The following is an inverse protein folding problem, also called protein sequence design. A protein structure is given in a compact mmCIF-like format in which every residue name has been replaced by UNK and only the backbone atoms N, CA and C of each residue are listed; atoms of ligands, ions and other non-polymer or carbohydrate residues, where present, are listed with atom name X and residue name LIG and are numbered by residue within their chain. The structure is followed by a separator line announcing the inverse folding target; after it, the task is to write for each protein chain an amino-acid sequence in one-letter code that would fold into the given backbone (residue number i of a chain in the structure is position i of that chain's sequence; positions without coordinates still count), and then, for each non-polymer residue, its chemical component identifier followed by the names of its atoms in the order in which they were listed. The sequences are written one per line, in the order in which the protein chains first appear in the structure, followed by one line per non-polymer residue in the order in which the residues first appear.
data_IF_950545824429
#
_entry.id   IF_950545824429
#
_cell.length_a   1.000
_cell.length_b   1.000
_cell.length_c   1.000
_cell.angle_alpha   90.00
_cell.angle_beta   90.00
_cell.angle_gamma   90.00
#
_symmetry.space_group_name_H-M   'P 1'
#
loop_
_entity.id
_entity.type
_entity.pdbx_description
1 polymer ?
#
# COMPACT_ATOMS: atom_id res chain seq x y z
N UNK A 1 38.12 -49.16 -36.98
CA UNK A 1 37.86 -49.42 -35.66
C UNK A 1 37.58 -47.74 -35.11
N UNK A 2 36.54 -47.56 -34.61
CA UNK A 2 35.38 -47.90 -33.59
C UNK A 2 36.73 -46.83 -32.20
N UNK A 3 36.15 -45.50 -31.44
CA UNK A 3 35.96 -45.38 -30.81
C UNK A 3 34.99 -43.74 -30.67
N UNK A 4 33.71 -44.08 -30.29
CA UNK A 4 32.76 -42.98 -29.69
C UNK A 4 33.37 -42.67 -28.32
N UNK A 5 33.14 -41.28 -28.15
CA UNK A 5 33.02 -40.81 -27.07
C UNK A 5 32.28 -39.44 -27.42
N UNK A 6 30.72 -40.26 -26.60
CA UNK A 6 29.78 -39.30 -26.44
C UNK A 6 29.61 -38.96 -24.78
N UNK A 7 29.98 -37.49 -25.17
CA UNK A 7 30.23 -36.90 -23.52
C UNK A 7 28.48 -36.38 -22.91
N UNK A 8 27.50 -37.67 -22.61
CA UNK A 8 26.54 -36.61 -22.25
C UNK A 8 26.46 -35.39 -20.88
N UNK A 9 26.23 -34.24 -21.51
CA UNK A 9 26.09 -33.23 -20.45
C UNK A 9 24.58 -33.47 -19.89
N UNK A 10 24.90 -34.04 -18.72
CA UNK A 10 23.58 -33.84 -18.14
C UNK A 10 22.94 -32.65 -17.36
N UNK A 11 22.75 -31.97 -18.18
CA UNK A 11 22.54 -30.76 -17.26
C UNK A 11 20.80 -30.33 -17.24
N UNK A 12 20.21 -31.36 -15.89
CA UNK A 12 18.52 -31.41 -15.57
C UNK A 12 18.50 -30.15 -14.95
N UNK A 13 17.84 -29.49 -16.31
CA UNK A 13 16.52 -28.17 -15.84
C UNK A 13 16.27 -28.47 -14.04
N UNK A 14 16.83 -28.07 -13.29
CA UNK A 14 16.01 -28.31 -12.17
C UNK A 14 15.09 -26.81 -12.29
N UNK A 15 14.05 -27.13 -12.78
CA UNK A 15 12.66 -26.12 -12.71
C UNK A 15 11.64 -27.12 -11.94
N UNK A 16 11.07 -26.29 -11.22
CA UNK A 16 10.04 -27.36 -10.35
C UNK A 16 10.06 -27.58 -9.29
N UNK A 17 10.89 -26.89 -8.21
CA UNK A 17 10.44 -27.51 -6.67
C UNK A 17 9.72 -26.07 -5.87
N UNK A 18 8.51 -25.61 -6.40
CA UNK A 18 8.23 -24.03 -5.94
C UNK A 18 7.00 -24.95 -5.51
N UNK A 19 6.83 -25.70 -4.66
CA UNK A 19 5.64 -26.30 -3.68
C UNK A 19 5.81 -25.96 -2.17
N UNK A 20 5.62 -24.88 -1.51
CA UNK A 20 4.57 -25.27 0.01
C UNK A 20 5.90 -24.61 0.88
N UNK A 21 6.48 -23.18 0.58
CA UNK A 21 6.22 -22.10 2.17
C UNK A 21 4.55 -21.85 1.82
N UNK A 22 3.97 -21.66 3.41
CA UNK A 22 2.97 -20.75 3.90
C UNK A 22 3.49 -19.19 3.90
N UNK A 23 3.77 -18.86 2.37
CA UNK A 23 3.45 -17.34 2.66
C UNK A 23 1.90 -17.03 2.54
N UNK A 24 1.94 -15.87 3.47
CA UNK A 24 0.43 -15.15 3.11
C UNK A 24 0.08 -15.28 1.53
N UNK A 25 -1.38 -15.53 1.41
CA UNK A 25 -1.43 -15.20 -0.03
C UNK A 25 -1.27 -13.75 -0.52
N UNK A 26 -0.93 -12.89 -0.84
CA UNK A 26 -0.85 -11.95 -1.83
C UNK A 26 -2.44 -11.93 -2.97
N UNK A 27 -3.26 -11.42 -2.72
CA UNK A 27 -4.25 -11.24 -3.47
C UNK A 27 -3.71 -9.34 -4.14
N UNK A 28 -3.81 -9.30 -5.17
CA UNK A 28 -3.64 -8.15 -5.95
C UNK A 28 -4.73 -7.34 -5.44
N UNK A 29 -4.95 -5.69 -5.23
CA UNK A 29 -6.20 -5.15 -5.39
C UNK A 29 -5.80 -4.61 -6.50
N UNK A 30 -7.42 -4.64 -7.09
CA UNK A 30 -8.02 -4.18 -7.75
C UNK A 30 -7.73 -2.47 -8.31
N UNK A 31 -7.82 -1.70 -9.58
CA UNK A 31 -7.65 -0.38 -9.67
C UNK A 31 -8.44 0.29 -8.71
N UNK A 32 -8.18 1.41 -7.71
CA UNK A 32 -9.27 1.87 -7.13
C UNK A 32 -10.11 2.82 -7.86
N UNK A 33 -11.64 2.64 -7.79
CA UNK A 33 -12.66 3.23 -8.40
C UNK A 33 -12.92 4.60 -8.23
N UNK A 34 -12.25 4.83 -7.09
CA UNK A 34 -12.35 6.47 -6.60
C UNK A 34 -11.27 7.40 -7.72
N UNK A 35 -10.04 6.13 -7.79
CA UNK A 35 -9.25 7.19 -8.49
C UNK A 35 -10.04 7.04 -9.95
N UNK A 36 -10.46 5.68 -10.35
CA UNK A 36 -10.75 6.55 -11.81
C UNK A 36 -11.91 7.42 -12.14
N UNK A 37 -12.73 7.21 -11.42
CA UNK A 37 -13.54 8.42 -10.80
C UNK A 37 -12.84 9.88 -11.09
N UNK A 38 -11.84 9.70 -10.60
CA UNK A 38 -11.48 11.24 -10.29
C UNK A 38 -10.79 11.48 -11.36
N UNK A 39 -9.56 10.23 -12.21
CA UNK A 39 -9.18 10.68 -13.38
C UNK A 39 -10.22 10.81 -15.08
N UNK A 40 -11.74 10.42 -14.38
CA UNK A 40 -12.41 10.62 -15.49
C UNK A 40 -11.61 9.48 -16.28
N UNK A 41 -11.78 8.28 -16.23
CA UNK A 41 -10.71 7.59 -17.37
C UNK A 41 -12.26 6.34 -17.88
N UNK A 42 -12.15 6.02 -19.10
CA UNK A 42 -13.14 5.13 -19.87
C UNK A 42 -12.96 3.71 -19.40
N UNK A 43 -13.85 3.04 -19.89
CA UNK A 43 -14.09 1.68 -19.42
C UNK A 43 -12.58 0.74 -20.27
N UNK A 44 -11.97 1.63 -21.38
CA UNK A 44 -11.33 1.09 -21.63
C UNK A 44 -9.97 1.33 -21.69
N UNK A 45 -9.78 2.41 -20.83
CA UNK A 45 -8.62 3.17 -20.61
C UNK A 45 -8.38 2.02 -18.74
N UNK A 46 -9.37 2.12 -17.76
CA UNK A 46 -9.10 1.93 -17.04
C UNK A 46 -9.22 0.50 -16.75
N UNK A 47 -9.65 -0.47 -17.76
CA UNK A 47 -9.40 -1.81 -17.93
C UNK A 47 -7.59 -2.02 -17.66
N UNK A 48 -6.88 -1.16 -19.29
CA UNK A 48 -5.55 -0.99 -19.18
C UNK A 48 -4.75 -1.34 -18.07
N UNK A 49 -5.07 0.18 -17.59
CA UNK A 49 -4.53 0.79 -16.62
C UNK A 49 -4.41 -0.18 -15.10
N UNK A 50 -6.09 -1.18 -14.87
CA UNK A 50 -6.07 -1.67 -13.96
C UNK A 50 -5.13 -2.77 -14.16
N UNK A 51 -4.74 -3.53 -15.02
CA UNK A 51 -3.60 -4.36 -15.69
C UNK A 51 -2.80 -4.02 -15.11
N UNK A 52 -2.35 -2.74 -15.64
CA UNK A 52 -0.63 -2.72 -15.38
C UNK A 52 -0.56 -2.08 -13.68
N UNK A 53 -1.53 -1.63 -12.96
CA UNK A 53 -1.41 -1.68 -11.56
C UNK A 53 -1.77 -3.15 -11.14
N UNK A 54 -2.10 -3.73 -11.49
CA UNK A 54 -2.07 -5.33 -10.41
C UNK A 54 -0.67 -5.69 -11.25
N UNK A 55 -0.66 -5.63 -12.50
CA UNK A 55 0.86 -6.00 -12.44
C UNK A 55 2.19 -5.59 -11.77
N UNK A 56 2.35 -4.22 -11.66
CA UNK A 56 3.09 -3.46 -10.63
C UNK A 56 3.24 -4.16 -9.09
N UNK A 57 2.10 -4.24 -8.32
CA UNK A 57 1.69 -5.25 -6.90
C UNK A 57 2.10 -6.02 -6.98
N UNK A 58 1.82 -7.23 -8.02
CA UNK A 58 2.95 -8.24 -8.32
C UNK A 58 4.12 -8.43 -8.55
N UNK A 59 5.00 -7.74 -9.50
CA UNK A 59 6.17 -7.68 -9.69
C UNK A 59 6.79 -7.42 -8.60
N UNK A 60 6.53 -5.98 -7.52
CA UNK A 60 7.02 -5.45 -6.41
C UNK A 60 6.81 -6.59 -5.33
N UNK A 61 5.84 -7.17 -5.44
CA UNK A 61 5.50 -8.44 -3.87
C UNK A 61 7.31 -9.68 -4.34
N UNK A 62 6.84 -9.80 -5.64
CA UNK A 62 7.70 -11.38 -6.20
C UNK A 62 9.00 -10.30 -5.80
N UNK A 63 9.36 -9.26 -6.40
CA UNK A 63 10.99 -8.90 -5.93
C UNK A 63 10.92 -8.42 -3.74
N UNK A 64 10.20 -8.75 -3.77
CA UNK A 64 10.32 -8.58 -1.56
C UNK A 64 10.23 -9.93 -1.41
N UNK A 65 9.55 -10.88 -1.88
CA UNK A 65 9.40 -12.10 -1.83
C UNK A 65 10.71 -13.03 -2.13
N UNK A 66 11.54 -12.73 -2.95
CA UNK A 66 12.24 -13.29 -3.20
C UNK A 66 14.29 -12.68 -3.06
N UNK A 67 13.79 -11.16 -2.39
CA UNK A 67 14.36 -10.62 -1.14
C UNK A 67 14.33 -11.38 -0.11
N UNK A 68 13.42 -11.72 0.40
CA UNK A 68 13.20 -12.28 1.78
C UNK A 68 13.47 -13.81 1.42
N UNK A 69 13.35 -14.42 0.45
CA UNK A 69 13.91 -15.55 0.49
C UNK A 69 15.45 -16.46 0.44
N UNK A 70 15.70 -15.01 -0.41
CA UNK A 70 17.50 -15.18 -0.54
C UNK A 70 18.14 -14.41 0.81
N UNK A 71 17.75 -14.22 2.24
CA UNK A 71 17.99 -13.51 3.12
C UNK A 71 18.56 -12.22 2.71
N UNK A 72 17.84 -11.64 1.83
CA UNK A 72 18.70 -10.20 1.54
C UNK A 72 17.98 -9.28 2.63
N UNK A 73 18.27 -7.94 3.53
CA UNK A 73 17.86 -7.12 4.60
C UNK A 73 17.82 -5.93 4.31
N UNK A 74 19.05 -5.48 2.87
CA UNK A 74 18.92 -4.10 2.46
C UNK A 74 17.79 -3.85 2.11
N UNK A 75 17.42 -2.52 3.13
CA UNK A 75 15.60 -2.17 2.78
C UNK A 75 15.96 -1.36 1.68
N UNK A 76 17.18 -0.48 1.37
CA UNK A 76 17.40 0.57 0.62
C UNK A 76 17.53 -0.18 -0.94
N UNK A 77 18.24 -1.24 -0.87
CA UNK A 77 18.50 -2.10 -2.38
C UNK A 77 17.11 -2.40 -2.69
N UNK A 78 16.25 -3.22 -1.76
CA UNK A 78 14.89 -3.54 -2.30
C UNK A 78 14.10 -2.56 -2.37
N UNK A 79 14.37 -1.31 -1.83
CA UNK A 79 13.42 -0.32 -2.28
C UNK A 79 13.44 0.39 -3.44
N UNK A 80 15.12 0.72 -4.02
CA UNK A 80 15.83 0.76 -5.10
C UNK A 80 15.10 0.25 -6.49
N UNK A 81 15.00 -1.26 -6.29
CA UNK A 81 14.44 -1.81 -7.21
C UNK A 81 12.95 -1.91 -7.38
N UNK A 82 12.16 -1.83 -6.44
CA UNK A 82 10.69 -1.50 -6.66
C UNK A 82 10.34 0.14 -6.93
N UNK A 83 11.59 0.74 -6.46
CA UNK A 83 11.56 2.17 -7.46
C UNK A 83 11.39 2.18 -8.85
N UNK A 84 12.37 1.05 -9.59
CA UNK A 84 12.76 0.84 -10.72
C UNK A 84 11.66 0.26 -11.27
N UNK A 85 10.73 -0.38 -10.88
CA UNK A 85 9.00 -1.31 -11.05
C UNK A 85 8.55 -0.14 -11.23
N UNK A 86 8.43 0.75 -10.57
CA UNK A 86 7.16 1.90 -10.48
C UNK A 86 7.77 2.48 -11.65
N UNK A 87 8.79 2.89 -11.98
CA UNK A 87 9.03 3.84 -12.87
C UNK A 87 8.68 2.94 -14.55
N UNK A 88 9.17 1.95 -14.47
CA UNK A 88 8.73 1.26 -15.70
C UNK A 88 7.20 0.98 -15.75
N UNK A 89 6.48 1.27 -14.74
CA UNK A 89 5.08 0.86 -14.69
C UNK A 89 4.30 2.31 -15.01
N UNK A 90 4.90 3.55 -14.81
CA UNK A 90 4.54 5.30 -15.37
C UNK A 90 4.80 4.89 -16.34
N UNK A 91 6.19 4.53 -17.06
CA UNK A 91 6.73 5.21 -18.46
C UNK A 91 5.17 4.30 -19.14
N UNK A 92 4.97 3.26 -18.82
CA UNK A 92 4.19 2.28 -19.69
C UNK A 92 2.57 3.10 -19.75
N UNK A 93 1.77 3.95 -18.30
CA UNK A 93 0.96 4.32 -17.62
C UNK A 93 1.19 5.77 -19.00
N UNK A 94 2.10 6.23 -19.05
CA UNK A 94 2.07 7.42 -20.51
C UNK A 94 2.33 7.55 -21.50
N UNK A 95 1.95 5.73 -21.81
CA UNK A 95 1.25 5.38 -22.91
C UNK A 95 0.15 5.35 -23.55
N UNK A 96 -0.64 5.35 -22.41
CA UNK A 96 -2.66 4.69 -22.27
C UNK A 96 -3.16 6.19 -21.64
N UNK A 97 -2.36 7.06 -20.98
CA UNK A 97 -3.05 8.72 -20.31
C UNK A 97 -2.92 9.63 -21.35
N UNK A 98 -3.90 10.59 -21.06
CA UNK A 98 -3.24 11.90 -21.44
C UNK A 98 -2.54 12.72 -20.89
N UNK A 99 -1.77 13.88 -21.21
CA UNK A 99 -0.66 14.39 -20.40
C UNK A 99 -1.29 14.91 -18.69
N UNK A 100 -2.53 15.34 -19.09
CA UNK A 100 -2.77 15.89 -17.54
C UNK A 100 -3.98 15.19 -16.61
N UNK A 101 -4.19 13.32 -17.57
CA UNK A 101 -4.79 12.60 -16.27
C UNK A 101 -2.98 11.83 -15.73
N UNK A 102 -2.37 11.61 -16.66
CA UNK A 102 -1.06 11.05 -16.28
C UNK A 102 -0.53 12.14 -15.51
N UNK A 103 -0.21 13.18 -15.23
CA UNK A 103 0.27 13.85 -14.06
C UNK A 103 -0.17 13.88 -12.78
N UNK A 104 -1.74 13.70 -12.66
CA UNK A 104 -2.49 13.15 -11.58
C UNK A 104 -2.47 11.62 -10.82
N UNK A 105 -2.27 10.76 -12.23
CA UNK A 105 -1.56 9.57 -11.88
C UNK A 105 -0.61 9.24 -11.48
N UNK A 106 0.45 10.31 -11.69
CA UNK A 106 1.97 10.26 -11.39
C UNK A 106 2.30 10.81 -9.81
N UNK A 107 1.49 11.43 -9.69
CA UNK A 107 1.47 11.83 -8.14
C UNK A 107 0.87 11.05 -7.13
N UNK A 108 -0.49 10.68 -7.15
CA UNK A 108 -0.78 8.95 -7.23
C UNK A 108 0.32 7.99 -6.54
N UNK A 109 1.27 7.48 -7.52
CA UNK A 109 1.80 6.66 -7.52
C UNK A 109 3.04 6.91 -7.33
N UNK A 110 3.57 8.25 -6.80
CA UNK A 110 4.31 8.34 -5.86
C UNK A 110 4.14 8.56 -4.60
N UNK A 111 2.99 8.78 -4.30
CA UNK A 111 2.43 9.26 -3.04
C UNK A 111 3.18 7.59 -2.26
N UNK A 112 3.23 8.33 -0.55
CA UNK A 112 3.50 6.90 0.24
C UNK A 112 2.12 6.12 0.19
N UNK A 113 2.83 5.12 1.20
CA UNK A 113 1.26 3.94 1.37
C UNK A 113 0.19 4.60 2.21
N UNK A 114 0.20 5.54 3.02
CA UNK A 114 -0.40 6.52 4.13
C UNK A 114 -1.22 7.61 3.52
N UNK A 115 -0.32 7.58 2.60
CA UNK A 115 -1.23 9.46 1.80
C UNK A 115 -2.23 8.73 0.67
N UNK A 116 -1.46 7.82 0.18
CA UNK A 116 -2.35 6.78 -1.25
C UNK A 116 -3.79 6.36 -0.32
N UNK A 117 -3.51 5.69 0.99
CA UNK A 117 -4.93 5.60 1.73
C UNK A 117 -6.04 6.71 2.11
N UNK A 118 -5.11 8.29 2.75
CA UNK A 118 -6.15 9.09 2.83
C UNK A 118 -6.68 9.49 2.02
N UNK A 119 -5.67 9.71 0.68
CA UNK A 119 -5.83 10.01 -0.39
C UNK A 119 -7.68 10.04 -0.74
N UNK A 120 -7.31 8.29 -1.42
CA UNK A 120 -8.44 7.44 -1.80
C UNK A 120 -9.88 7.39 -0.77
N UNK A 121 -9.70 7.94 0.33
CA UNK A 121 -10.45 8.26 1.48
C UNK A 121 -11.60 9.26 1.11
N UNK A 122 -10.45 10.39 0.88
CA UNK A 122 -10.82 11.75 0.71
C UNK A 122 -12.15 11.40 -0.63
N UNK A 123 -11.59 10.91 -1.51
CA UNK A 123 -12.12 10.87 -2.86
C UNK A 123 -13.49 10.68 -2.22
N UNK A 124 -13.02 8.94 -1.68
CA UNK A 124 -14.52 8.31 -1.17
C UNK A 124 -15.75 9.03 -0.66
N UNK A 125 -14.81 10.07 0.36
CA UNK A 125 -16.25 11.15 0.89
C UNK A 125 -16.68 12.27 0.42
N UNK A 126 -16.44 12.10 -0.95
CA UNK A 126 -16.68 13.61 -1.77
C UNK A 126 -17.21 14.68 -1.22
N UNK A 127 -15.84 15.11 -0.43
CA UNK A 127 -16.08 16.32 0.46
C UNK A 127 -16.73 17.52 -0.29
N UNK A 128 -17.07 18.38 0.31
CA UNK A 128 -17.73 19.66 -0.49
C UNK A 128 -16.33 20.45 0.04
N UNK A 129 -16.22 21.54 -1.24
CA UNK A 129 -15.25 22.75 -0.67
C UNK A 129 -15.28 22.98 0.82
N UNK A 130 -16.06 23.67 1.62
CA UNK A 130 -16.35 23.42 3.07
C UNK A 130 -16.12 22.50 3.77
N UNK A 131 -16.64 21.67 3.50
CA UNK A 131 -16.38 20.13 4.32
C UNK A 131 -15.06 19.85 4.48
N UNK A 132 -14.19 19.82 3.23
CA UNK A 132 -12.65 19.79 2.92
C UNK A 132 -12.15 20.60 3.81
N UNK A 133 -11.96 21.56 3.48
CA UNK A 133 -11.20 22.91 4.56
C UNK A 133 -10.84 22.61 5.98
N UNK A 134 -12.70 22.14 6.02
CA UNK A 134 -12.61 21.83 7.82
C UNK A 134 -11.93 20.41 7.94
N UNK A 135 -11.94 19.50 7.07
CA UNK A 135 -11.63 18.35 7.53
C UNK A 135 -9.93 18.32 7.07
N UNK A 136 -9.85 19.00 6.30
CA UNK A 136 -7.97 19.18 6.42
C UNK A 136 -7.44 19.99 7.64
N UNK A 137 -8.07 20.54 8.08
CA UNK A 137 -7.78 21.16 9.38
C UNK A 137 -7.85 20.74 10.70
N UNK A 138 -8.80 19.58 10.75
CA UNK A 138 -9.14 18.55 11.79
C UNK A 138 -8.49 17.59 11.84
N UNK A 139 -7.68 17.21 10.72
CA UNK A 139 -6.45 15.90 10.27
C UNK A 139 -5.29 17.01 10.66
N UNK A 140 -4.97 17.89 9.92
CA UNK A 140 -3.61 18.29 10.09
C UNK A 140 -3.33 18.93 11.88
N UNK A 141 -4.44 18.85 12.33
CA UNK A 141 -4.30 19.44 14.12
C UNK A 141 -3.58 17.93 14.68
N UNK A 142 -5.10 17.08 14.39
CA UNK A 142 -4.78 15.57 15.27
C UNK A 142 -3.43 15.02 14.67
N UNK A 143 -3.53 15.41 13.57
CA UNK A 143 -1.56 14.54 12.98
C UNK A 143 -0.23 14.82 14.10
N UNK A 144 -0.45 15.87 14.32
CA UNK A 144 1.01 16.96 15.26
C UNK A 144 0.74 16.16 16.55
N UNK A 145 -0.60 15.81 16.89
CA UNK A 145 -1.28 15.11 18.61
C UNK A 145 -0.24 14.09 18.39
N UNK A 146 -0.73 13.14 17.09
CA UNK A 146 -0.87 11.87 17.29
C UNK A 146 1.02 11.34 17.10
N UNK A 147 1.67 12.57 16.48
CA UNK A 147 2.86 12.46 16.36
C UNK A 147 3.73 11.99 17.53
N UNK A 148 3.36 13.48 18.23
CA UNK A 148 3.82 13.50 19.81
C UNK A 148 3.65 12.67 20.86
N UNK A 149 2.49 12.07 21.10
CA UNK A 149 1.92 10.87 21.62
C UNK A 149 3.02 9.69 21.28
N UNK A 150 2.75 9.13 20.04
CA UNK A 150 3.90 8.54 19.50
C UNK A 150 5.45 8.63 20.19
N UNK A 151 5.49 9.70 19.86
CA UNK A 151 7.14 9.92 20.63
C UNK A 151 7.21 9.84 22.12
N UNK A 152 6.41 9.91 22.79
CA UNK A 152 6.35 10.24 24.17
C UNK A 152 6.20 8.95 24.81
N UNK A 153 5.37 7.95 24.16
CA UNK A 153 5.12 6.46 24.71
C UNK A 153 5.89 5.90 23.87
N UNK A 154 6.94 5.76 23.19
CA UNK A 154 7.86 4.77 22.11
C UNK A 154 7.98 4.08 23.13
N UNK A 155 7.97 2.76 22.82
CA UNK A 155 7.83 1.49 23.20
C UNK A 155 7.30 1.19 24.38
N UNK A 156 5.87 2.52 24.79
CA UNK A 156 4.98 1.51 25.74
C UNK A 156 3.72 1.70 25.05
N UNK A 157 3.34 0.33 24.52
CA UNK A 157 2.15 -0.03 23.62
C UNK A 157 1.27 0.07 24.19
N UNK A 158 0.99 -0.09 25.89
CA UNK A 158 -0.08 0.38 26.06
C UNK A 158 -0.57 1.60 26.83
N UNK A 159 0.54 2.39 27.34
CA UNK A 159 0.78 3.75 27.73
C UNK A 159 0.36 4.78 26.52
N UNK A 160 0.72 4.60 25.43
CA UNK A 160 0.48 4.90 23.87
C UNK A 160 -0.88 4.44 23.67
N UNK A 161 -1.59 3.49 23.78
CA UNK A 161 -2.89 3.17 23.17
C UNK A 161 -3.62 3.89 24.42
N UNK A 162 -3.66 4.15 25.54
CA UNK A 162 -4.23 4.88 26.44
C UNK A 162 -4.17 6.44 26.41
N UNK A 163 -3.32 6.83 26.17
CA UNK A 163 -2.87 8.44 25.68
C UNK A 163 -3.84 8.91 24.32
N UNK A 164 -3.31 7.54 23.14
CA UNK A 164 -4.49 7.62 21.95
C UNK A 164 -5.79 7.86 21.68
N UNK A 165 -6.46 7.36 23.26
CA UNK A 165 -7.57 6.64 23.08
C UNK A 165 -8.75 7.88 23.41
N UNK A 166 -8.62 8.93 24.01
CA UNK A 166 -9.86 10.28 23.90
C UNK A 166 -9.04 10.95 22.85
N UNK A 167 -7.62 11.04 22.34
CA UNK A 167 -7.76 12.05 21.11
C UNK A 167 -7.87 11.50 20.15
N UNK A 168 -8.63 10.29 20.02
CA UNK A 168 -9.15 9.64 18.76
C UNK A 168 -10.52 9.72 18.87
N UNK A 169 -11.01 9.78 20.04
CA UNK A 169 -12.58 9.83 20.24
C UNK A 169 -12.96 11.57 20.00
N UNK A 170 -12.01 12.45 20.19
CA UNK A 170 -12.34 13.71 20.33
C UNK A 170 -12.23 14.30 18.48
N UNK A 171 -11.34 13.42 17.92
CA UNK A 171 -11.14 13.19 16.30
C UNK A 171 -12.30 13.13 15.89
N UNK A 172 -12.73 11.88 16.33
CA UNK A 172 -13.89 11.39 15.59
C UNK A 172 -15.50 12.14 16.09
N UNK A 173 -15.42 12.80 17.00
CA UNK A 173 -16.34 14.02 17.23
C UNK A 173 -16.40 15.34 16.52
N UNK A 174 -15.27 15.88 16.76
CA UNK A 174 -15.05 17.05 15.19
C UNK A 174 -15.43 16.48 14.14
N UNK A 175 -14.84 15.44 13.50
CA UNK A 175 -15.23 15.04 11.96
C UNK A 175 -16.98 14.68 11.98
N UNK A 176 -17.88 14.20 13.08
CA UNK A 176 -18.87 14.31 12.91
C UNK A 176 -19.96 15.56 13.13
N UNK A 177 -19.53 16.43 13.36
CA UNK A 177 -19.87 18.04 12.75
C UNK A 177 -19.61 18.51 11.74
N UNK A 178 -18.61 17.72 11.31
CA UNK A 178 -18.81 18.62 9.76
C UNK A 178 -18.98 17.59 8.33
N UNK A 179 -19.42 15.97 8.68
CA UNK A 179 -19.10 15.12 7.73
C UNK A 179 -21.02 14.37 8.11
N UNK A 180 -21.18 13.90 6.61
CA UNK A 180 -22.82 13.81 7.12
C UNK A 180 -22.45 12.45 7.66
N UNK A 181 -23.69 11.74 8.16
CA UNK A 181 -23.61 10.29 8.89
C UNK A 181 -23.42 8.90 7.76
N UNK A 182 -24.00 9.48 6.35
CA UNK A 182 -23.24 8.56 5.13
C UNK A 182 -21.63 8.99 5.14
N UNK A 183 -21.20 10.01 5.18
CA UNK A 183 -19.63 10.30 4.89
C UNK A 183 -18.85 9.82 6.39
N UNK A 184 -19.46 9.95 7.83
CA UNK A 184 -19.36 9.60 8.70
C UNK A 184 -18.89 7.89 9.01
N UNK A 185 -19.95 7.05 8.28
CA UNK A 185 -19.98 5.61 8.21
C UNK A 185 -18.76 5.27 7.13
N UNK A 186 -18.46 5.73 6.02
CA UNK A 186 -17.59 5.52 5.21
C UNK A 186 -16.00 5.76 5.74
N UNK A 187 -16.05 6.52 6.60
CA UNK A 187 -14.63 7.14 7.36
C UNK A 187 -14.70 5.97 8.42
N UNK A 188 -15.70 5.15 9.23
CA UNK A 188 -15.67 4.56 10.04
C UNK A 188 -15.16 3.05 9.66
N UNK A 189 -15.48 2.74 8.65
CA UNK A 189 -15.44 1.58 7.57
C UNK A 189 -14.16 1.48 7.43
N UNK A 190 -13.66 2.47 6.33
CA UNK A 190 -12.07 2.60 6.25
C UNK A 190 -11.42 2.61 7.26
N UNK A 191 -11.58 3.08 8.52
CA UNK A 191 -10.48 3.39 9.98
C UNK A 191 -10.70 1.50 10.53
N UNK A 192 -12.13 1.09 10.44
CA UNK A 192 -11.89 -0.77 11.18
C UNK A 192 -11.07 -1.17 9.85
N UNK A 193 -11.37 -0.97 8.81
CA UNK A 193 -10.63 -1.90 7.40
C UNK A 193 -9.30 -1.97 8.02
N UNK A 194 -8.65 -0.83 8.31
CA UNK A 194 -6.85 -0.25 8.91
C UNK A 194 -7.03 -1.18 9.95
N UNK A 195 -7.51 -1.35 10.88
CA UNK A 195 -7.45 -2.01 12.48
C UNK A 195 -7.08 -3.71 12.05
N UNK A 196 -7.80 -4.09 11.33
CA UNK A 196 -7.99 -5.14 10.81
C UNK A 196 -6.99 -5.77 10.06
N UNK A 197 -6.43 -5.13 8.99
CA UNK A 197 -5.04 -5.47 8.62
C UNK A 197 -3.96 -5.33 9.38
N UNK A 198 -3.76 -4.07 10.26
CA UNK A 198 -2.44 -4.14 11.42
C UNK A 198 -2.79 -5.14 12.40
N UNK A 199 -3.82 -5.76 12.96
CA UNK A 199 -4.02 -7.15 13.90
C UNK A 199 -3.22 -8.44 13.30
N UNK A 200 -3.60 -8.63 11.76
CA UNK A 200 -3.55 -9.60 11.29
C UNK A 200 -1.59 -9.74 10.68
N UNK A 201 -0.76 -8.81 10.79
CA UNK A 201 0.91 -8.82 10.58
C UNK A 201 1.32 -8.83 11.80
N UNK A 202 0.68 -8.45 12.87
CA UNK A 202 1.07 -8.74 13.88
C UNK A 202 1.78 -9.92 15.03
N UNK A 203 1.36 -10.99 14.31
CA UNK A 203 1.79 -12.03 14.67
C UNK A 203 2.48 -13.02 14.14
N UNK A 204 4.11 -12.35 13.36
CA UNK A 204 5.14 -13.19 12.71
C UNK A 204 6.07 -13.54 13.82
N UNK A 205 6.52 -14.14 14.48
CA UNK A 205 7.65 -15.28 14.93
C UNK A 205 8.91 -14.00 15.03
N UNK A 206 8.69 -13.10 15.43
CA UNK A 206 10.22 -12.48 15.78
C UNK A 206 10.46 -11.83 17.28
N UNK A 207 9.98 -12.40 17.96
CA UNK A 207 9.81 -12.44 19.37
C UNK A 207 10.51 -13.44 20.68
N UNK A 208 11.64 -14.07 20.07
CA UNK A 208 12.97 -14.08 20.44
C UNK A 208 14.36 -13.19 20.12
N UNK A 209 14.45 -12.20 20.01
CA UNK A 209 16.10 -12.21 20.84
C UNK A 209 16.06 -11.81 21.98
N UNK A 210 17.06 -12.50 22.86
CA UNK A 210 17.92 -12.34 23.83
C UNK A 210 17.88 -11.29 23.64
N UNK A 211 18.44 -10.65 24.77
CA UNK A 211 19.23 -9.51 25.14
C UNK A 211 20.66 -10.00 25.37
#
# INVERSE_FOLDING_TARGET
MKNLIFTFLLLSLSSLVFAQRNFPSFTPQEFPKELSKELKLDESTEKKLGKLYIQLQEDVMNTIMIARKDGETDRAKIKAETDELRDKHLMKAKGILDADTYASYEKFMLMERGEKQAYLLELKLELTPDQKEKYDAINASSKQVFKQIREQHKGDREAMKEALEPVMKQHEMMLSQVLTEEQMTIYKEAREAMKKKGRRGGRGENGRRPF
#
